data_IF_882571426903
#
_entry.id   IF_882571426903
#
_cell.length_a   1.000
_cell.length_b   1.000
_cell.length_c   1.000
_cell.angle_alpha   90.00
_cell.angle_beta   90.00
_cell.angle_gamma   90.00
#
_symmetry.space_group_name_H-M   'P 1'
#
loop_
_entity.id
_entity.type
_entity.pdbx_description
1 polymer ?
#
# COMPACT_ATOMS: atom_id res chain seq x y z
N UNK A 1 15.04 1.02 9.97
CA UNK A 1 13.74 0.56 8.71
C UNK A 1 12.96 -0.53 8.86
N UNK A 2 11.79 0.07 8.30
CA UNK A 2 10.88 -1.54 8.48
C UNK A 2 10.29 -1.31 7.14
N UNK A 3 9.82 -3.01 7.28
CA UNK A 3 9.09 -3.44 5.40
C UNK A 3 7.66 -2.61 5.41
N UNK A 4 7.12 -2.39 4.96
CA UNK A 4 5.52 -1.84 5.43
C UNK A 4 5.01 -1.67 3.55
N UNK A 5 3.51 -2.23 4.13
CA UNK A 5 3.21 -2.65 3.01
C UNK A 5 1.64 -1.18 3.42
N UNK A 6 1.30 -0.53 2.29
CA UNK A 6 -0.02 0.21 2.09
C UNK A 6 -0.61 -0.64 1.41
N UNK A 7 -1.60 -0.65 1.66
CA UNK A 7 -3.19 -1.29 1.70
C UNK A 7 -3.95 -0.74 1.10
N UNK A 8 -3.85 -0.30 -0.15
CA UNK A 8 -4.68 0.79 -0.72
C UNK A 8 -3.65 1.75 -1.78
N UNK A 9 -4.29 2.53 -3.06
CA UNK A 9 -3.55 3.03 -3.92
C UNK A 9 -4.78 4.29 -4.13
N UNK A 10 -5.33 4.72 -3.02
CA UNK A 10 -5.85 6.06 -3.35
C UNK A 10 -4.94 7.01 -3.33
N UNK A 11 -5.42 8.47 -3.13
CA UNK A 11 -4.57 9.41 -2.90
C UNK A 11 -3.76 9.74 -1.61
N UNK A 12 -4.56 9.23 -0.67
CA UNK A 12 -4.12 9.10 0.87
C UNK A 12 -3.00 8.15 1.18
N UNK A 13 -3.35 7.20 0.31
CA UNK A 13 -2.35 5.47 0.54
C UNK A 13 -0.82 6.18 -0.21
N UNK A 14 -1.08 6.84 -1.04
CA UNK A 14 -0.06 7.17 -2.11
C UNK A 14 0.63 7.91 -1.53
N UNK A 15 0.23 9.48 -0.70
CA UNK A 15 0.91 10.02 -0.35
C UNK A 15 1.15 9.69 1.03
N UNK A 16 1.11 8.32 2.04
CA UNK A 16 1.58 7.89 3.31
C UNK A 16 2.86 7.05 2.60
N UNK A 17 2.55 6.35 1.54
CA UNK A 17 3.84 5.39 1.36
C UNK A 17 4.67 6.13 0.71
N UNK A 18 4.53 7.80 0.05
CA UNK A 18 6.07 7.85 -0.42
C UNK A 18 6.48 8.67 0.74
N UNK A 19 5.90 9.21 2.12
CA UNK A 19 6.15 9.61 3.42
C UNK A 19 6.71 8.79 4.20
N UNK A 20 6.07 7.40 4.11
CA UNK A 20 7.07 6.22 4.77
C UNK A 20 8.63 6.17 3.63
N UNK A 21 8.35 5.96 2.58
CA UNK A 21 9.82 5.86 1.77
C UNK A 21 10.30 6.95 2.09
N UNK A 22 10.26 8.02 2.33
CA UNK A 22 11.05 9.61 2.56
C UNK A 22 12.06 9.27 3.94
N UNK A 23 10.91 8.76 4.96
CA UNK A 23 11.64 8.09 5.77
C UNK A 23 12.79 7.07 6.14
N UNK A 24 12.89 5.95 5.43
CA UNK A 24 13.88 5.27 5.15
C UNK A 24 13.00 3.72 5.44
N UNK A 25 12.02 3.87 4.95
CA UNK A 25 11.40 2.22 4.93
C UNK A 25 10.83 1.84 3.71
N UNK A 26 11.06 0.22 3.95
CA UNK A 26 11.04 -0.40 2.50
C UNK A 26 9.49 -0.45 2.31
N UNK A 27 8.59 0.34 1.11
CA UNK A 27 7.33 0.29 0.42
C UNK A 27 7.14 -0.43 -0.02
N UNK A 28 5.63 -1.45 -0.38
CA UNK A 28 5.40 -1.92 -0.52
C UNK A 28 3.72 -1.16 -0.96
N UNK A 29 2.99 -0.78 -2.16
CA UNK A 29 1.28 -0.95 -2.04
C UNK A 29 0.74 -1.53 -2.82
N UNK A 30 -0.24 -2.06 -2.34
CA UNK A 30 -1.41 -2.46 -2.97
C UNK A 30 -2.56 -2.27 -3.33
N UNK A 31 -3.05 -2.22 -4.36
CA UNK A 31 -4.10 -2.11 -4.78
C UNK A 31 -5.03 -3.49 -5.51
N UNK A 32 -6.66 -3.75 -5.75
CA UNK A 32 -7.04 -4.58 -5.90
C UNK A 32 -7.08 -4.36 -7.76
N UNK A 33 -7.15 -2.56 -8.25
CA UNK A 33 -7.18 -2.35 -9.85
C UNK A 33 -5.98 -2.62 -10.29
N UNK A 34 -5.71 -3.58 -11.08
CA UNK A 34 -4.82 -3.78 -11.77
C UNK A 34 -4.01 -2.67 -12.99
N UNK A 35 -5.14 -1.80 -13.61
CA UNK A 35 -4.91 -0.83 -14.21
C UNK A 35 -4.24 0.31 -13.39
N UNK A 36 -4.37 -0.13 -11.87
CA UNK A 36 -3.71 1.49 -11.43
C UNK A 36 -2.25 0.74 -10.92
N UNK A 37 -2.13 -0.37 -10.57
CA UNK A 37 -0.85 -0.77 -10.35
C UNK A 37 -0.37 -0.86 -11.31
N UNK A 38 -0.77 -1.00 -12.60
CA UNK A 38 0.40 -1.12 -13.98
C UNK A 38 0.57 0.75 -14.37
N UNK A 39 0.22 1.62 -14.10
CA UNK A 39 -0.07 3.00 -13.74
C UNK A 39 1.48 3.27 -13.24
N UNK A 40 1.18 2.75 -12.06
CA UNK A 40 2.13 3.21 -11.17
C UNK A 40 3.48 2.44 -11.51
N UNK A 41 3.81 1.38 -11.47
CA UNK A 41 4.95 1.13 -12.27
C UNK A 41 5.60 1.37 -12.91
N UNK A 42 4.66 1.92 -14.32
CA UNK A 42 4.86 2.67 -15.19
C UNK A 42 5.64 3.84 -15.35
N UNK A 43 4.61 4.81 -14.55
CA UNK A 43 4.86 5.77 -14.20
C UNK A 43 4.98 6.63 -13.04
N UNK A 44 5.39 5.44 -11.98
CA UNK A 44 5.67 5.98 -11.00
C UNK A 44 4.74 7.30 -10.21
N UNK A 45 3.89 7.34 -10.64
CA UNK A 45 2.68 8.49 -10.02
C UNK A 45 1.35 8.35 -10.63
N UNK A 46 0.31 8.39 -9.45
CA UNK A 46 -1.19 8.32 -9.51
C UNK A 46 -1.58 9.22 -10.34
N UNK A 47 -1.51 9.02 -11.75
CA UNK A 47 -2.05 10.86 -12.52
C UNK A 47 -3.21 11.25 -12.04
N UNK A 48 -4.39 10.39 -11.65
CA UNK A 48 -5.19 10.74 -11.69
C UNK A 48 -6.20 10.71 -10.35
N UNK A 49 -5.29 10.58 -9.21
CA UNK A 49 -6.02 10.44 -7.79
C UNK A 49 -4.60 11.49 -7.23
N UNK A 50 -3.64 11.74 -7.42
CA UNK A 50 -2.28 12.14 -7.21
C UNK A 50 -1.36 13.28 -8.05
N UNK A 51 -1.54 13.43 -9.02
CA UNK A 51 -1.03 14.08 -10.47
C UNK A 51 0.16 15.05 -9.64
N UNK A 52 1.18 15.15 -10.19
CA UNK A 52 2.38 15.50 -10.03
C UNK A 52 3.69 15.09 -8.75
N UNK A 53 3.06 13.95 -8.40
CA UNK A 53 3.87 13.39 -7.01
C UNK A 53 4.69 12.13 -8.00
N UNK A 54 5.76 12.34 -7.96
CA UNK A 54 6.62 11.66 -8.01
C UNK A 54 6.87 10.46 -7.20
N UNK A 55 6.63 9.27 -7.34
CA UNK A 55 7.35 7.90 -6.31
C UNK A 55 8.53 7.58 -6.50
N UNK A 56 9.56 7.29 -5.60
CA UNK A 56 10.47 6.33 -5.77
C UNK A 56 10.36 5.22 -6.72
N UNK A 57 11.52 4.98 -7.64
CA UNK A 57 11.72 3.85 -8.54
C UNK A 57 11.33 2.34 -8.02
N UNK A 58 12.47 2.06 -6.51
CA UNK A 58 12.57 1.07 -5.50
C UNK A 58 11.26 1.03 -4.92
N UNK A 59 10.29 1.75 -4.75
CA UNK A 59 8.84 1.40 -4.31
C UNK A 59 8.04 0.23 -4.84
N UNK A 60 7.51 -0.99 -4.57
CA UNK A 60 6.99 -1.84 -4.96
C UNK A 60 5.61 -1.95 -5.43
N UNK A 61 5.05 -2.00 -6.11
CA UNK A 61 3.68 -2.16 -6.18
C UNK A 61 2.68 -3.39 -6.50
N UNK A 62 1.92 -3.62 -6.11
CA UNK A 62 1.24 -5.06 -6.61
C UNK A 62 -0.12 -5.40 -6.52
N UNK A 63 -0.83 -6.39 -7.40
CA UNK A 63 -2.37 -6.39 -6.86
C UNK A 63 -2.06 -7.94 -5.83
N UNK A 64 -1.04 -8.66 -5.50
CA UNK A 64 -0.88 -9.61 -5.03
C UNK A 64 -1.11 -9.64 -3.36
N UNK A 65 -2.44 -9.35 -2.89
CA UNK A 65 -2.63 -9.09 -1.24
C UNK A 65 -1.38 -10.37 -0.47
N UNK A 66 -1.71 -11.59 -0.88
CA UNK A 66 -0.91 -12.73 -0.08
C UNK A 66 0.62 -12.01 0.11
N UNK A 67 0.92 -11.80 -1.15
CA UNK A 67 2.36 -11.55 -1.30
C UNK A 67 2.93 -10.17 -0.67
N UNK A 68 2.10 -9.35 -0.94
CA UNK A 68 2.38 -7.75 0.35
C UNK A 68 2.29 -7.76 1.51
N UNK A 69 1.55 -8.87 2.17
CA UNK A 69 1.44 -8.70 3.25
C UNK A 69 2.52 -9.93 4.09
N UNK A 70 3.04 -10.83 3.56
CA UNK A 70 4.17 -11.93 3.56
C UNK A 70 5.63 -11.23 4.31
N UNK A 71 5.98 -11.34 5.51
CA UNK A 71 7.54 -10.96 5.44
C UNK A 71 7.78 -9.49 5.95
N UNK A 72 6.12 -8.27 6.01
CA UNK A 72 6.51 -7.04 6.30
C UNK A 72 6.30 -6.71 7.94
N UNK A 73 6.60 -5.78 8.16
CA UNK A 73 6.66 -5.48 9.58
C UNK A 73 5.20 -4.54 10.16
N UNK A 74 4.60 -4.06 9.03
CA UNK A 74 4.16 -2.78 9.22
C UNK A 74 2.96 -2.97 7.95
N UNK A 75 1.81 -2.90 8.56
CA UNK A 75 0.60 -3.18 7.43
C UNK A 75 -0.02 -1.85 7.71
N UNK A 76 -0.51 -1.01 6.46
CA UNK A 76 -1.45 0.37 7.01
C UNK A 76 -2.55 0.43 5.94
N UNK A 77 -3.80 0.06 6.25
CA UNK A 77 -5.10 0.08 5.47
C UNK A 77 -5.41 1.21 5.15
N UNK A 78 -5.32 1.67 4.31
CA UNK A 78 -5.46 3.13 3.87
C UNK A 78 -6.66 2.69 2.84
N UNK A 79 -7.74 1.56 2.35
CA UNK A 79 -8.86 1.44 2.04
C UNK A 79 -9.78 2.62 2.36
N UNK A 80 -11.03 2.80 1.29
CA UNK A 80 -12.03 3.90 1.87
C UNK A 80 -12.92 2.86 2.95
N UNK A 81 -13.71 3.83 3.90
CA UNK A 81 -14.08 2.94 5.18
C UNK A 81 -14.71 1.74 4.60
N UNK A 82 -15.80 2.07 3.73
CA UNK A 82 -16.47 1.19 3.43
C UNK A 82 -16.11 -0.58 2.75
N UNK A 83 -14.34 -0.63 2.61
CA UNK A 83 -13.85 -1.30 2.45
C UNK A 83 -13.21 -2.31 3.77
N UNK A 84 -12.72 -1.48 4.28
CA UNK A 84 -12.15 -1.75 5.35
C UNK A 84 -12.37 -3.30 5.91
N UNK A 85 -13.27 -3.45 6.70
CA UNK A 85 -13.75 -4.92 6.27
C UNK A 85 -13.76 -5.66 5.73
N UNK A 86 -14.10 -5.90 4.52
CA UNK A 86 -13.75 -6.65 3.64
C UNK A 86 -12.38 -7.00 3.46
N UNK A 87 -11.51 -6.11 3.22
CA UNK A 87 -10.06 -5.76 2.49
C UNK A 87 -9.22 -6.46 4.26
N UNK A 88 -9.81 -5.74 5.45
CA UNK A 88 -9.30 -6.87 6.59
C UNK A 88 -9.27 -8.68 6.49
N UNK A 89 -10.40 -8.62 6.24
CA UNK A 89 -10.91 -9.93 6.39
C UNK A 89 -9.93 -10.65 5.57
N UNK A 90 -9.74 -10.51 4.13
CA UNK A 90 -9.25 -11.02 2.93
C UNK A 90 -7.63 -10.96 3.74
N UNK A 91 -7.25 -10.46 4.09
CA UNK A 91 -5.79 -9.99 4.75
C UNK A 91 -5.57 -11.11 5.43
N UNK A 92 -6.68 -11.13 6.85
CA UNK A 92 -6.26 -12.12 7.50
C UNK A 92 -5.80 -13.54 7.93
N UNK A 93 -5.66 -14.47 6.46
CA UNK A 93 -5.25 -15.75 6.34
C UNK A 93 -3.76 -15.31 6.37
N UNK A 94 -3.46 -14.37 6.01
CA UNK A 94 -1.69 -14.12 5.49
C UNK A 94 -1.15 -12.52 6.39
N UNK A 95 -2.33 -12.70 7.55
CA UNK A 95 -1.19 -12.01 8.94
C UNK A 95 -0.69 -12.83 9.85
N UNK A 96 0.90 -12.31 10.02
CA UNK A 96 1.70 -13.44 10.94
C UNK A 96 1.75 -12.57 12.10
N UNK A 97 1.70 -13.55 13.80
CA UNK A 97 1.95 -12.41 14.61
C UNK A 97 3.28 -11.54 14.40
N UNK A 98 3.35 -10.57 15.03
CA UNK A 98 4.26 -10.11 15.35
C UNK A 98 4.14 -8.76 14.51
N UNK A 99 2.98 -8.77 13.34
CA UNK A 99 3.01 -8.08 12.37
C UNK A 99 1.92 -6.34 13.15
N UNK A 100 2.04 -5.35 12.71
CA UNK A 100 1.47 -4.41 13.39
C UNK A 100 0.17 -4.17 12.25
N UNK A 101 -0.69 -3.67 12.51
CA UNK A 101 -1.55 -3.38 11.75
C UNK A 101 -2.25 -2.01 11.64
N UNK A 102 -2.05 -0.91 11.27
CA UNK A 102 -2.32 0.66 11.06
C UNK A 102 -3.21 0.72 10.57
N UNK A 103 -4.48 0.71 10.55
CA UNK A 103 -6.11 1.73 10.01
C UNK A 103 -5.97 3.16 9.55
N UNK A 104 -6.25 3.98 8.83
CA UNK A 104 -6.12 5.30 8.42
C UNK A 104 -6.86 5.59 7.62
N UNK A 105 -7.82 4.65 7.12
CA UNK A 105 -9.37 4.74 6.55
C UNK A 105 -9.74 6.14 6.71
N UNK A 106 -10.41 6.53 5.65
CA UNK A 106 -11.32 8.08 5.88
C UNK A 106 -12.77 7.55 6.15
#
# INVERSE_FOLDING_TARGET
>A
MAKVTVVGAGSWGIALAKLLHTNGHEVTVWSIVESEIAMLREKHEHVDKLPGVKLPEDMEFTTDLGASIQGRDVLVLAVPSVFTRSTAKNMAPYVSDGQLTVCVAK
#
